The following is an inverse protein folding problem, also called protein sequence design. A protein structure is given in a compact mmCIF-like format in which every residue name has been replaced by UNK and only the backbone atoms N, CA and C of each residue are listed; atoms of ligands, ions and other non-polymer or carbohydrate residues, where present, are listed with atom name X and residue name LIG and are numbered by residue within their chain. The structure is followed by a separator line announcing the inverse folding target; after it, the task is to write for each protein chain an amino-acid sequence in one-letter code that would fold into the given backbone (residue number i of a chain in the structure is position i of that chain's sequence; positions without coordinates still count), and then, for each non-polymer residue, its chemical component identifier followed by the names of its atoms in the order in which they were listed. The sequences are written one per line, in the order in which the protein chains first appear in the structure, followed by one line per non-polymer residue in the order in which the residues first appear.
data_IF_258754468971
#
_entry.id   IF_258754468971
#
_cell.length_a   1.000
_cell.length_b   1.000
_cell.length_c   1.000
_cell.angle_alpha   90.00
_cell.angle_beta   90.00
_cell.angle_gamma   90.00
#
_symmetry.space_group_name_H-M   'P 1'
#
loop_
_entity.id
_entity.type
_entity.pdbx_description
1 polymer ?
#
# COMPACT_ATOMS: atom_id res chain seq x y z
N UNK A 1 -20.76 -14.96 -16.32
CA UNK A 1 -20.18 -14.11 -15.54
C UNK A 1 -18.64 -13.96 -14.96
N UNK A 2 -18.79 -15.47 -14.96
CA UNK A 2 -16.68 -15.99 -14.61
C UNK A 2 -15.66 -15.38 -15.16
N UNK A 3 -15.94 -14.82 -16.59
CA UNK A 3 -14.59 -15.32 -17.05
C UNK A 3 -14.18 -14.09 -17.65
N UNK A 4 -15.30 -12.84 -17.50
CA UNK A 4 -14.49 -11.47 -17.67
C UNK A 4 -13.73 -11.48 -16.55
N UNK A 5 -14.41 -11.40 -15.41
CA UNK A 5 -13.31 -11.16 -14.43
C UNK A 5 -11.95 -11.39 -14.39
N UNK A 6 -12.25 -12.97 -14.70
CA UNK A 6 -10.45 -13.84 -14.47
C UNK A 6 -10.06 -13.03 -15.58
N UNK A 7 -9.93 -12.93 -17.00
CA UNK A 7 -9.71 -12.54 -17.72
C UNK A 7 -8.96 -10.93 -17.36
N UNK A 8 -10.09 -10.21 -16.77
CA UNK A 8 -9.38 -8.71 -16.27
C UNK A 8 -8.11 -8.76 -15.57
N UNK A 9 -8.50 -9.44 -14.39
CA UNK A 9 -7.69 -9.73 -13.25
C UNK A 9 -6.24 -10.68 -13.72
N UNK A 10 -5.91 -11.46 -14.91
CA UNK A 10 -4.41 -11.91 -15.45
C UNK A 10 -4.11 -10.30 -16.22
N UNK A 11 -4.97 -9.79 -17.06
CA UNK A 11 -4.29 -8.63 -17.24
C UNK A 11 -3.47 -7.73 -16.34
N UNK A 12 -4.36 -7.34 -15.04
CA UNK A 12 -3.79 -6.82 -14.41
C UNK A 12 -2.55 -6.92 -13.64
N UNK A 13 -2.67 -8.40 -13.70
CA UNK A 13 -1.48 -9.07 -13.21
C UNK A 13 -0.10 -9.07 -13.77
N UNK A 14 -0.47 -9.47 -15.05
CA UNK A 14 0.63 -9.21 -16.22
C UNK A 14 1.15 -8.42 -15.80
N UNK A 15 0.39 -6.99 -16.26
CA UNK A 15 0.93 -5.23 -16.41
C UNK A 15 1.64 -5.26 -15.42
N UNK A 16 1.49 -5.67 -13.82
CA UNK A 16 2.54 -5.21 -12.90
C UNK A 16 3.50 -6.60 -12.73
N UNK A 17 3.40 -7.54 -13.20
CA UNK A 17 4.81 -8.59 -13.44
C UNK A 17 5.31 -7.50 -14.41
N UNK A 18 5.10 -7.16 -15.27
CA UNK A 18 5.67 -6.43 -16.61
C UNK A 18 6.58 -4.82 -15.66
N UNK A 19 5.78 -4.45 -14.98
CA UNK A 19 6.48 -3.08 -14.70
C UNK A 19 7.23 -4.00 -13.64
N UNK A 20 7.12 -4.60 -12.68
CA UNK A 20 8.05 -5.16 -11.33
C UNK A 20 9.36 -5.17 -12.30
N UNK A 21 9.01 -6.41 -13.41
CA UNK A 21 10.11 -7.01 -13.97
C UNK A 21 11.38 -5.53 -14.53
N UNK A 22 10.64 -4.55 -15.41
CA UNK A 22 11.47 -2.99 -15.49
C UNK A 22 12.00 -2.52 -14.12
N UNK A 23 11.30 -2.50 -13.18
CA UNK A 23 12.05 -1.83 -12.06
C UNK A 23 12.78 -2.53 -11.21
N UNK A 24 12.98 -4.17 -11.53
CA UNK A 24 14.19 -4.94 -10.87
C UNK A 24 14.95 -5.36 -11.56
N UNK A 25 15.09 -5.04 -12.88
CA UNK A 25 16.11 -5.72 -13.87
C UNK A 25 16.13 -4.40 -15.35
N UNK A 26 15.58 -3.46 -14.93
CA UNK A 26 15.77 -2.29 -16.15
C UNK A 26 16.89 -2.03 -15.70
N UNK A 27 17.72 -1.91 -15.08
CA UNK A 27 18.99 -1.27 -14.62
C UNK A 27 18.60 0.02 -13.65
N UNK A 28 19.62 0.69 -13.53
CA UNK A 28 19.72 1.76 -12.57
C UNK A 28 20.84 3.03 -12.98
N UNK A 29 20.22 3.79 -12.62
CA UNK A 29 20.72 4.91 -13.48
C UNK A 29 22.13 5.71 -11.60
N UNK A 30 23.54 5.62 -11.81
CA UNK A 30 24.02 6.17 -10.88
C UNK A 30 23.09 7.92 -10.31
N UNK A 31 22.16 7.85 -10.03
CA UNK A 31 21.97 9.00 -9.37
C UNK A 31 22.79 9.62 -8.32
N UNK A 32 23.40 10.92 -9.18
CA UNK A 32 24.21 12.01 -8.89
C UNK A 32 23.79 12.39 -7.42
N UNK A 33 24.51 12.16 -6.45
CA UNK A 33 24.55 12.74 -5.01
C UNK A 33 25.87 13.24 -5.24
N UNK A 34 25.65 14.47 -5.87
CA UNK A 34 26.70 15.88 -6.35
C UNK A 34 26.29 16.94 -5.23
N UNK A 35 26.06 16.44 -4.34
CA UNK A 35 26.01 17.68 -3.12
C UNK A 35 25.99 17.54 -1.94
N UNK A 36 26.98 16.54 -1.03
CA UNK A 36 27.91 16.84 -0.16
C UNK A 36 29.04 15.64 -0.12
N UNK A 37 29.99 16.51 0.64
CA UNK A 37 31.16 16.25 0.61
C UNK A 37 31.15 14.84 1.83
N UNK A 38 31.37 13.84 0.97
CA UNK A 38 31.53 12.23 1.54
C UNK A 38 29.96 11.51 1.74
N UNK A 39 28.97 11.56 0.75
CA UNK A 39 27.82 11.16 1.13
C UNK A 39 26.98 10.10 0.10
N UNK A 40 26.46 9.15 0.51
CA UNK A 40 25.98 7.92 -0.01
C UNK A 40 25.51 7.98 -1.19
N UNK A 41 25.91 7.42 -2.43
CA UNK A 41 25.25 7.23 -3.89
C UNK A 41 24.25 6.59 -4.00
N UNK A 42 22.92 6.38 -3.43
CA UNK A 42 22.01 6.11 -3.46
C UNK A 42 21.34 5.04 -4.91
N UNK A 43 21.81 4.21 -5.13
CA UNK A 43 21.03 3.32 -6.60
C UNK A 43 19.66 3.63 -6.35
N UNK A 44 19.23 3.79 -7.71
CA UNK A 44 17.82 4.36 -8.24
C UNK A 44 17.64 3.47 -9.22
N UNK A 45 16.80 3.05 -9.11
CA UNK A 45 16.08 1.90 -10.39
C UNK A 45 15.76 2.90 -11.47
N UNK A 46 15.62 2.91 -12.80
CA UNK A 46 15.29 4.00 -13.78
C UNK A 46 14.13 3.90 -13.89
N UNK A 47 13.31 2.61 -13.20
CA UNK A 47 11.67 2.46 -13.38
C UNK A 47 10.92 2.72 -12.08
N UNK A 48 11.68 3.53 -11.17
CA UNK A 48 11.12 3.84 -9.74
C UNK A 48 9.75 4.44 -9.76
N UNK A 49 9.63 5.82 -10.88
CA UNK A 49 8.80 6.61 -10.97
C UNK A 49 7.58 6.04 -11.17
N UNK A 50 7.55 4.86 -12.28
CA UNK A 50 6.52 4.09 -13.05
C UNK A 50 6.09 3.34 -12.26
N UNK A 51 6.81 2.80 -11.73
CA UNK A 51 6.35 1.52 -10.44
C UNK A 51 5.70 2.11 -9.08
N UNK A 52 6.12 3.59 -8.66
CA UNK A 52 5.09 4.22 -7.96
C UNK A 52 3.97 4.60 -8.42
N UNK A 53 3.80 5.25 -9.70
CA UNK A 53 2.71 5.78 -9.95
C UNK A 53 1.60 4.35 -10.38
N UNK A 54 2.34 3.17 -10.96
CA UNK A 54 1.23 1.89 -10.64
C UNK A 54 0.83 1.97 -9.75
N UNK A 55 1.71 1.72 -8.49
CA UNK A 55 1.71 1.37 -7.20
C UNK A 55 0.11 2.56 -6.70
N UNK A 56 -0.08 3.92 -6.63
CA UNK A 56 -0.61 4.69 -7.07
C UNK A 56 -1.96 4.46 -7.26
N UNK A 57 -2.06 4.40 -8.59
CA UNK A 57 -3.25 4.45 -9.56
C UNK A 57 -4.17 2.60 -8.97
N UNK A 58 -3.43 1.65 -8.78
CA UNK A 58 -4.12 0.52 -8.02
C UNK A 58 -4.64 0.86 -6.67
N UNK A 59 -3.70 1.74 -5.87
CA UNK A 59 -4.51 1.87 -4.61
C UNK A 59 -5.95 2.73 -4.43
N UNK A 60 -6.12 3.99 -5.51
CA UNK A 60 -7.07 4.53 -5.59
C UNK A 60 -8.74 3.39 -6.43
N UNK A 61 -7.87 2.69 -7.08
CA UNK A 61 -8.87 1.56 -7.81
C UNK A 61 -8.98 0.47 -6.76
N UNK A 62 -8.66 0.17 -5.68
CA UNK A 62 -8.39 -0.74 -4.63
C UNK A 62 -9.78 -0.21 -3.56
N UNK A 63 -9.25 1.00 -3.15
CA UNK A 63 -9.72 1.87 -2.08
C UNK A 63 -11.68 2.29 -2.54
N UNK A 64 -11.76 2.53 -4.23
CA UNK A 64 -12.82 2.54 -4.64
C UNK A 64 -13.72 1.27 -4.94
N UNK A 65 -12.89 0.26 -5.13
CA UNK A 65 -13.61 -1.52 -5.32
C UNK A 65 -14.15 -1.54 -3.86
N UNK A 66 -13.08 -1.02 -2.19
CA UNK A 66 -13.64 -1.80 -1.14
C UNK A 66 -15.13 -1.12 -0.73
N UNK A 67 -14.94 0.19 -1.09
CA UNK A 67 -15.93 1.03 -0.65
C UNK A 67 -17.43 0.79 -1.62
N UNK A 68 -17.25 0.33 -2.86
CA UNK A 68 -18.36 -0.18 -3.63
C UNK A 68 -18.98 -1.86 -2.94
N UNK A 69 -17.79 -2.50 -2.55
CA UNK A 69 -18.10 -3.55 -2.12
C UNK A 69 -19.10 -3.61 -0.52
N UNK A 70 -18.48 -2.66 0.21
CA UNK A 70 -19.15 -2.02 1.55
C UNK A 70 -20.58 -1.82 1.79
N UNK A 71 -20.69 -1.40 0.14
CA UNK A 71 -22.25 -0.16 -0.10
C UNK A 71 -23.26 -1.44 -0.72
N UNK A 72 -22.63 -2.33 -1.44
CA UNK A 72 -23.94 -3.51 -1.75
C UNK A 72 -23.36 -4.71 -0.75
N UNK A 73 -22.60 -5.04 0.08
CA UNK A 73 -22.52 -5.71 1.12
C UNK A 73 -24.00 -5.16 1.79
N UNK A 74 -24.26 -3.92 2.53
CA UNK A 74 -24.90 -3.45 3.39
C UNK A 74 -26.30 -3.10 2.82
N UNK A 75 -26.65 -3.78 1.20
CA UNK A 75 -28.22 -3.70 0.73
C UNK A 75 -28.37 -4.65 1.11
N UNK A 76 -27.79 -6.28 -0.12
CA UNK A 76 -27.78 -7.44 0.35
C UNK A 76 -28.26 -8.10 1.43
N UNK A 77 -27.93 -7.85 2.37
CA UNK A 77 -27.36 -8.89 3.68
C UNK A 77 -27.49 -8.08 5.18
N UNK A 78 -28.14 -7.25 5.84
CA UNK A 78 -27.96 -6.35 7.09
C UNK A 78 -26.95 -6.96 8.17
N UNK A 79 -27.56 -8.21 8.32
CA UNK A 79 -27.37 -9.49 9.68
C UNK A 79 -25.93 -10.05 8.64
N UNK A 80 -25.20 -10.30 7.67
CA UNK A 80 -24.47 -10.83 7.65
C UNK A 80 -23.07 -9.75 7.62
N UNK A 81 -23.60 -8.87 6.65
CA UNK A 81 -22.90 -7.51 6.39
C UNK A 81 -22.34 -6.68 7.76
N UNK A 82 -22.87 -7.47 9.10
CA UNK A 82 -22.39 -6.77 10.54
C UNK A 82 -21.10 -7.42 10.90
N UNK A 83 -20.48 -8.47 10.39
CA UNK A 83 -18.67 -8.77 11.02
C UNK A 83 -18.30 -8.37 9.84
N UNK A 84 -18.56 -8.01 8.59
CA UNK A 84 -17.67 -7.08 7.38
C UNK A 84 -17.56 -5.88 7.37
N UNK A 85 -19.08 -5.13 8.30
CA UNK A 85 -19.00 -3.77 8.33
C UNK A 85 -18.21 -3.35 9.85
N UNK A 86 -17.74 -3.94 10.36
CA UNK A 86 -17.25 -4.06 12.13
C UNK A 86 -16.01 -4.15 11.55
N UNK A 87 -15.21 -5.27 10.68
CA UNK A 87 -13.99 -5.37 9.94
C UNK A 87 -13.59 -4.14 9.49
N UNK A 88 -14.53 -3.72 8.33
CA UNK A 88 -14.55 -2.34 7.73
C UNK A 88 -14.24 -0.76 8.55
N UNK A 89 -14.87 -0.95 9.88
CA UNK A 89 -14.78 0.29 10.49
C UNK A 89 -13.82 0.18 11.56
N UNK A 90 -12.92 -0.85 11.57
CA UNK A 90 -11.90 -1.31 12.74
C UNK A 90 -10.95 -0.91 11.52
N UNK A 91 -10.99 -1.23 10.70
CA UNK A 91 -9.52 -1.16 9.21
C UNK A 91 -10.07 0.24 9.04
N UNK A 92 -10.98 1.16 9.23
CA UNK A 92 -10.81 3.10 8.73
C UNK A 92 -10.35 3.16 10.28
N UNK A 93 -10.47 2.74 11.41
CA UNK A 93 -9.36 3.67 12.45
C UNK A 93 -8.15 3.10 12.47
N UNK A 94 -7.82 2.13 12.00
CA UNK A 94 -6.59 1.56 11.94
C UNK A 94 -6.09 3.03 10.93
N UNK A 95 -6.90 2.97 9.46
CA UNK A 95 -6.29 3.87 8.85
C UNK A 95 -6.40 5.29 9.15
N UNK A 96 -7.29 5.63 10.21
CA UNK A 96 -6.87 7.44 10.82
C UNK A 96 -6.12 7.32 11.67
N UNK A 97 -5.51 6.16 12.45
CA UNK A 97 -4.33 6.65 13.04
C UNK A 97 -3.41 6.51 12.41
N UNK A 98 -3.14 5.59 11.69
CA UNK A 98 -1.51 5.76 10.36
C UNK A 98 -1.22 6.91 9.90
N UNK A 99 -3.02 7.99 9.57
CA UNK A 99 -2.96 9.01 8.99
C UNK A 99 -2.41 10.23 10.32
N UNK A 100 -2.51 10.03 11.50
CA UNK A 100 -1.86 10.75 12.49
C UNK A 100 -0.65 10.82 12.53
N UNK A 101 -0.25 9.04 12.54
CA UNK A 101 1.42 9.41 12.56
C UNK A 101 2.03 9.49 11.11
N UNK A 102 1.23 9.76 10.26
CA UNK A 102 1.78 10.05 8.61
C UNK A 102 2.77 11.68 8.88
N UNK A 103 3.82 11.65 8.74
CA UNK A 103 4.67 13.14 8.01
C UNK A 103 4.32 13.62 7.16
N UNK A 104 4.19 14.60 6.90
CA UNK A 104 4.34 15.44 5.28
C UNK A 104 5.24 16.34 5.20
N UNK A 105 6.68 16.10 6.11
CA UNK A 105 7.75 17.13 5.39
C UNK A 105 8.18 16.32 4.01
N UNK A 106 8.73 17.53 3.26
CA UNK A 106 9.06 17.25 2.04
C UNK A 106 10.58 16.29 2.09
N UNK A 107 10.73 15.14 1.06
CA UNK A 107 11.47 14.11 0.94
C UNK A 107 12.18 14.63 -0.11
N UNK A 108 13.72 13.95 0.20
CA UNK A 108 14.87 14.73 -0.88
C UNK A 108 14.86 13.61 -1.78
N UNK A 109 14.62 13.20 -3.32
CA UNK A 109 14.64 12.58 -4.22
C UNK A 109 15.92 12.54 -4.16
N UNK A 110 16.22 10.89 -5.56
CA UNK A 110 17.69 10.78 -5.49
C UNK A 110 18.60 11.56 -6.75
N UNK A 111 17.22 12.46 -7.38
CA UNK A 111 17.86 13.43 -8.36
C UNK A 111 17.47 14.62 -8.00
N UNK A 112 18.08 15.16 -6.21
CA UNK A 112 18.21 16.00 -5.61
C UNK A 112 17.13 17.05 -5.76
N UNK A 113 15.97 16.70 -6.47
CA UNK A 113 15.04 17.58 -6.08
C UNK A 113 13.97 17.30 -4.67
N UNK A 114 13.75 18.22 -4.19
CA UNK A 114 12.39 17.78 -3.36
C UNK A 114 11.29 17.62 -3.63
N UNK A 115 10.93 16.25 -3.49
CA UNK A 115 9.00 16.14 -3.42
C UNK A 115 8.16 16.53 -2.41
N UNK A 116 7.49 17.66 -2.71
CA UNK A 116 7.05 18.61 -2.26
C UNK A 116 5.13 18.56 -2.04
N UNK A 117 4.87 17.03 -3.31
CA UNK A 117 3.61 16.52 -2.79
C UNK A 117 2.67 16.20 -1.36
N UNK A 118 2.26 17.03 -1.00
CA UNK A 118 1.65 16.50 -0.01
C UNK A 118 0.89 15.79 0.07
N UNK A 119 -0.20 15.41 -0.19
CA UNK A 119 -0.91 14.49 -0.53
C UNK A 119 -0.34 12.98 -0.99
N UNK A 120 0.53 13.03 -2.13
CA UNK A 120 1.07 11.84 -2.32
C UNK A 120 1.80 10.66 -1.04
N UNK A 121 2.86 11.86 -0.75
CA UNK A 121 3.19 11.71 0.70
C UNK A 121 2.75 11.24 1.96
N UNK A 122 1.78 11.58 2.00
CA UNK A 122 0.79 11.28 3.64
C UNK A 122 0.19 9.84 2.50
N UNK A 123 -0.55 9.81 1.84
CA UNK A 123 -0.52 8.72 0.94
C UNK A 123 0.17 7.51 1.17
N UNK A 124 1.02 7.52 0.98
CA UNK A 124 2.48 6.72 0.90
C UNK A 124 2.65 6.38 2.68
N UNK A 125 2.65 7.18 3.01
CA UNK A 125 3.11 7.23 4.78
C UNK A 125 1.79 6.29 5.75
N UNK A 126 0.44 6.73 4.87
CA UNK A 126 -1.13 5.92 5.55
C UNK A 126 -0.52 4.47 4.98
N UNK A 127 -0.38 4.50 4.06
CA UNK A 127 -0.34 2.68 3.30
C UNK A 127 0.90 2.49 4.43
N UNK A 128 1.91 3.08 4.53
CA UNK A 128 3.54 1.70 5.22
C UNK A 128 2.91 1.90 6.49
N UNK A 129 2.08 2.70 7.30
CA UNK A 129 1.71 2.74 8.42
C UNK A 129 0.89 2.01 8.85
N UNK A 130 -0.39 1.63 8.28
CA UNK A 130 -1.14 0.67 8.32
C UNK A 130 -0.98 -0.26 8.09
N UNK A 131 0.28 -0.41 7.08
CA UNK A 131 0.69 -2.17 7.02
C UNK A 131 1.27 -2.49 8.13
N UNK A 132 2.19 -1.62 8.51
CA UNK A 132 2.95 -1.75 9.79
C UNK A 132 2.13 -2.35 11.18
N UNK A 133 1.26 -1.65 11.26
CA UNK A 133 0.01 -1.33 12.55
C UNK A 133 -0.70 -2.82 12.45
N UNK A 134 -0.78 -3.32 11.49
CA UNK A 134 -1.66 -4.61 10.63
C UNK A 134 -0.81 -6.13 10.82
N UNK A 135 0.43 -5.57 10.17
CA UNK A 135 1.69 -7.01 10.55
C UNK A 135 1.45 -7.27 12.33
N UNK A 136 1.68 -6.11 12.73
CA UNK A 136 2.00 -6.21 14.06
C UNK A 136 0.87 -6.81 15.21
N UNK A 137 -0.19 -6.37 14.96
CA UNK A 137 -2.01 -7.06 15.48
C UNK A 137 -1.98 -8.44 14.93
N UNK A 138 -1.60 -9.01 13.46
CA UNK A 138 -1.96 -9.97 12.67
C UNK A 138 -0.92 -10.44 14.21
N UNK A 139 0.63 -10.43 14.28
CA UNK A 139 1.17 -11.52 14.76
C UNK A 139 0.74 -11.69 16.15
N UNK A 140 0.74 -10.70 16.87
CA UNK A 140 -0.05 -10.46 18.44
C UNK A 140 -1.31 -11.49 18.00
N UNK A 141 -2.13 -11.15 17.05
CA UNK A 141 -2.97 -12.46 17.33
C UNK A 141 -2.94 -13.68 17.33
N UNK A 142 -2.19 -14.20 16.43
CA UNK A 142 -1.74 -15.41 16.00
C UNK A 142 -0.67 -16.10 17.24
N UNK A 143 -0.01 -14.94 18.32
CA UNK A 143 0.73 -15.67 19.76
C UNK A 143 -0.63 -15.47 20.67
N UNK A 144 -1.05 -14.80 21.30
CA UNK A 144 -2.39 -14.95 21.94
C UNK A 144 -3.65 -16.25 21.20
N UNK A 145 -3.88 -16.58 20.08
CA UNK A 145 -4.04 -17.68 19.74
C UNK A 145 -3.78 -19.25 20.26
N UNK A 146 -2.24 -19.19 20.26
CA UNK A 146 -1.37 -20.13 20.74
C UNK A 146 -1.74 -20.38 21.96
N UNK A 147 -1.49 -19.40 23.41
CA UNK A 147 -1.74 -19.33 24.32
C UNK A 147 -3.24 -19.87 24.78
N UNK A 148 -4.26 -19.38 24.07
CA UNK A 148 -5.53 -20.02 24.11
C UNK A 148 -5.41 -21.34 24.29
N UNK A 149 -4.86 -21.96 23.03
CA UNK A 149 -4.96 -23.70 22.68
C UNK A 149 -3.94 -23.99 24.03
N UNK A 150 -3.07 -23.40 23.90
CA UNK A 150 -2.01 -23.83 25.44
C UNK A 150 -2.80 -24.56 26.93
N UNK A 151 -3.76 -23.37 27.02
CA UNK A 151 -4.75 -23.24 28.32
C UNK A 151 -5.64 -24.18 28.23
N UNK A 152 -5.84 -24.71 27.56
CA UNK A 152 -7.30 -25.38 27.13
C UNK A 152 -6.62 -27.15 26.99
#
# INVERSE_FOLDING_TARGET
MKNISKIVLYIIIAITVVVMGLFYFGGGTEGALSTATDADVFYQPNYTSLALNLAFVLMIVAIAAALIIAIWGFIQSPKESMKSLLGLALLAAVVFVAYMLTDTDPVLLSDGRMFTNEFRLTLAGVCIWTSWILLILTILSIAFSYVIKLTK
#
